data_IF_976244342962
#
_entry.id   IF_976244342962
#
_cell.length_a   1.000
_cell.length_b   1.000
_cell.length_c   1.000
_cell.angle_alpha   90.00
_cell.angle_beta   90.00
_cell.angle_gamma   90.00
#
_symmetry.space_group_name_H-M   'P 1'
#
loop_
_entity.id
_entity.type
_entity.pdbx_description
1 polymer ?
#
# COMPACT_ATOMS: atom_id res chain seq x y z
N UNK A 1 24.19 -8.53 37.46
CA UNK A 1 25.42 -8.42 36.68
C UNK A 1 26.27 -8.84 38.20
N UNK A 2 26.47 -8.05 39.08
CA UNK A 2 27.55 -8.79 40.62
C UNK A 2 27.56 -9.99 41.36
N UNK A 3 25.98 -10.87 41.10
CA UNK A 3 25.53 -12.11 41.31
C UNK A 3 25.81 -12.74 40.82
N UNK A 4 25.89 -13.05 39.30
CA UNK A 4 25.99 -13.80 38.78
C UNK A 4 27.78 -14.16 38.26
N UNK A 5 28.38 -12.88 38.81
CA UNK A 5 29.74 -13.11 38.66
C UNK A 5 30.22 -13.54 39.97
N UNK A 6 29.96 -13.67 40.99
CA UNK A 6 29.65 -14.19 42.22
C UNK A 6 29.80 -15.98 41.79
N UNK A 7 28.79 -16.37 41.20
CA UNK A 7 28.01 -17.57 41.18
C UNK A 7 28.82 -18.28 40.52
N UNK A 8 29.53 -17.19 38.94
CA UNK A 8 30.20 -17.88 38.12
C UNK A 8 31.59 -17.97 39.34
N UNK A 9 32.05 -17.24 39.43
CA UNK A 9 33.66 -17.53 40.53
C UNK A 9 33.15 -18.72 40.99
N UNK A 10 32.48 -18.87 41.99
CA UNK A 10 31.97 -20.06 42.92
C UNK A 10 32.13 -21.55 41.95
N UNK A 11 31.61 -21.43 40.96
CA UNK A 11 31.20 -22.89 40.20
C UNK A 11 32.14 -22.75 39.86
N UNK A 12 33.35 -21.84 38.44
CA UNK A 12 34.57 -22.32 38.49
C UNK A 12 35.41 -22.72 39.32
N UNK A 13 35.45 -22.21 40.86
CA UNK A 13 36.28 -22.75 41.98
C UNK A 13 36.15 -24.42 42.26
N UNK A 14 34.72 -24.66 42.01
CA UNK A 14 34.39 -25.78 42.65
C UNK A 14 34.68 -26.75 41.53
N UNK A 15 34.85 -26.13 40.28
CA UNK A 15 35.12 -27.14 39.02
C UNK A 15 36.77 -27.48 39.30
N UNK A 16 37.54 -26.76 39.30
CA UNK A 16 38.53 -26.34 39.34
C UNK A 16 39.16 -27.56 40.96
N UNK A 17 38.21 -27.32 41.82
CA UNK A 17 38.70 -28.12 42.86
C UNK A 17 38.02 -29.84 42.75
N UNK A 18 37.60 -29.71 42.35
CA UNK A 18 36.86 -31.10 41.85
C UNK A 18 37.60 -32.78 40.75
N UNK A 19 38.11 -31.50 40.16
CA UNK A 19 39.45 -32.18 39.26
C UNK A 19 40.63 -31.90 38.99
N UNK A 20 41.06 -31.08 40.25
CA UNK A 20 42.56 -31.45 40.87
C UNK A 20 42.97 -33.01 41.02
N UNK A 21 41.72 -33.94 41.40
CA UNK A 21 42.34 -35.18 41.56
C UNK A 21 42.08 -36.23 40.26
N UNK A 22 42.35 -35.72 39.13
CA UNK A 22 41.95 -36.39 37.82
C UNK A 22 43.49 -36.11 37.03
N UNK A 23 44.30 -36.86 36.18
CA UNK A 23 45.16 -37.48 35.79
C UNK A 23 46.00 -36.24 35.10
N UNK A 24 47.31 -36.07 34.85
CA UNK A 24 48.14 -34.76 34.60
C UNK A 24 47.75 -34.74 33.55
N UNK A 25 47.27 -35.20 32.20
CA UNK A 25 46.97 -34.93 30.94
C UNK A 25 45.44 -33.96 31.02
N UNK A 26 44.63 -34.60 31.26
CA UNK A 26 43.54 -33.86 31.83
C UNK A 26 43.11 -32.50 32.61
N UNK A 27 44.31 -32.35 33.67
CA UNK A 27 45.34 -30.75 34.24
C UNK A 27 44.95 -29.91 32.58
N UNK A 28 45.94 -30.23 31.96
CA UNK A 28 46.35 -29.57 30.58
C UNK A 28 44.68 -29.05 30.04
N UNK A 29 44.17 -30.04 29.61
CA UNK A 29 42.72 -29.96 28.86
C UNK A 29 42.13 -28.64 29.52
N UNK A 30 41.97 -29.01 30.79
CA UNK A 30 40.83 -27.66 31.80
C UNK A 30 41.61 -26.82 31.75
N UNK A 31 42.77 -26.27 31.91
CA UNK A 31 43.92 -24.93 32.01
C UNK A 31 42.97 -24.34 30.91
N UNK A 32 43.84 -24.94 29.46
CA UNK A 32 43.27 -24.54 28.08
C UNK A 32 41.83 -23.84 28.16
N UNK A 33 40.85 -24.72 28.31
CA UNK A 33 39.65 -24.60 28.76
C UNK A 33 39.20 -23.64 29.96
N UNK A 34 39.73 -23.38 30.26
CA UNK A 34 39.46 -22.28 31.43
C UNK A 34 40.06 -20.86 30.76
N UNK A 35 41.36 -21.24 30.08
CA UNK A 35 41.71 -19.74 29.48
C UNK A 35 40.83 -19.60 27.92
N UNK A 36 40.61 -20.45 27.65
CA UNK A 36 39.46 -20.04 26.56
C UNK A 36 38.35 -19.20 26.86
N UNK A 37 37.84 -19.88 27.58
CA UNK A 37 36.63 -19.65 28.74
C UNK A 37 36.67 -18.22 29.24
N UNK A 38 37.53 -17.53 30.08
CA UNK A 38 37.93 -16.19 30.06
C UNK A 38 38.56 -15.06 29.07
N UNK A 39 38.96 -15.77 27.63
CA UNK A 39 39.08 -14.93 26.21
C UNK A 39 38.06 -14.49 26.15
N UNK A 40 37.25 -15.51 25.79
CA UNK A 40 35.47 -15.45 25.35
C UNK A 40 35.12 -14.92 26.52
N UNK A 41 35.49 -14.04 27.64
CA UNK A 41 34.33 -13.34 28.42
C UNK A 41 34.74 -11.58 28.51
N UNK A 42 36.09 -11.93 27.60
CA UNK A 42 37.01 -10.34 27.83
C UNK A 42 36.25 -10.46 26.31
N UNK A 43 36.04 -10.76 25.56
CA UNK A 43 36.08 -10.22 24.07
C UNK A 43 34.36 -9.99 24.04
N UNK A 44 33.45 -10.21 24.81
CA UNK A 44 31.86 -9.78 24.97
C UNK A 44 31.79 -8.49 25.84
N UNK A 45 32.59 -8.16 26.68
CA UNK A 45 32.86 -7.28 27.27
C UNK A 45 32.90 -5.70 26.55
N UNK A 46 33.84 -5.85 25.19
CA UNK A 46 34.59 -4.55 24.32
C UNK A 46 33.21 -4.51 23.34
N UNK A 47 32.16 -6.04 23.15
CA UNK A 47 31.32 -5.15 21.81
C UNK A 47 30.20 -4.40 22.45
N UNK A 48 30.00 -4.19 24.17
CA UNK A 48 28.83 -3.87 24.67
C UNK A 48 28.96 -2.11 24.84
N UNK A 49 30.08 -1.52 24.05
CA UNK A 49 30.76 -0.14 24.53
C UNK A 49 29.86 1.01 23.43
N UNK A 50 30.45 0.12 22.30
CA UNK A 50 29.46 1.04 21.45
C UNK A 50 28.43 1.10 20.62
N UNK A 51 27.09 1.05 21.66
CA UNK A 51 25.57 1.43 20.96
C UNK A 51 25.40 2.39 22.41
N UNK A 52 26.30 3.87 22.27
CA UNK A 52 24.91 4.93 22.73
C UNK A 52 25.64 6.57 22.11
N UNK A 53 25.48 6.74 20.88
CA UNK A 53 25.53 8.13 20.45
C UNK A 53 25.06 8.30 19.18
N UNK A 54 23.43 8.77 19.38
CA UNK A 54 22.79 9.52 18.25
C UNK A 54 22.22 10.58 19.02
N UNK A 55 22.41 11.82 17.91
CA UNK A 55 21.34 13.21 18.15
C UNK A 55 22.03 13.95 19.09
N UNK A 56 22.22 15.09 18.59
CA UNK A 56 21.84 16.40 18.21
C UNK A 56 22.67 17.41 17.85
N UNK A 57 22.31 18.35 16.77
CA UNK A 57 22.68 18.75 15.92
C UNK A 57 23.17 20.42 16.92
N UNK A 58 24.26 21.19 16.51
CA UNK A 58 24.72 22.47 16.03
C UNK A 58 25.71 23.05 16.61
N UNK A 59 26.55 23.58 15.51
CA UNK A 59 27.78 24.54 15.79
C UNK A 59 28.08 24.97 16.56
N UNK A 60 29.46 25.71 16.61
CA UNK A 60 30.29 26.55 16.57
C UNK A 60 31.69 26.60 16.68
N UNK A 61 32.80 26.87 15.93
CA UNK A 61 34.32 27.40 15.92
C UNK A 61 35.01 27.13 17.45
N UNK A 62 35.94 27.03 16.92
CA UNK A 62 37.01 27.62 17.12
C UNK A 62 38.28 26.60 18.44
N UNK A 63 39.40 27.02 17.95
CA UNK A 63 41.00 26.68 18.56
C UNK A 63 41.33 26.08 18.94
N UNK A 64 42.51 25.50 18.66
CA UNK A 64 43.60 24.48 19.01
C UNK A 64 44.09 24.36 20.31
N UNK A 65 45.00 23.30 21.02
CA UNK A 65 46.37 23.56 21.59
C UNK A 65 46.52 22.16 21.45
N UNK A 66 48.06 22.15 21.37
CA UNK A 66 49.18 21.15 21.17
C UNK A 66 49.36 21.45 22.45
N UNK A 67 49.33 19.93 23.04
CA UNK A 67 50.10 19.48 24.27
C UNK A 67 50.99 18.08 23.67
N UNK A 68 52.34 18.29 23.75
CA UNK A 68 53.06 17.14 23.65
C UNK A 68 53.04 16.48 24.65
N UNK A 69 54.07 15.29 25.10
CA UNK A 69 54.87 14.73 25.73
C UNK A 69 54.79 14.59 27.23
N UNK A 70 55.40 13.39 27.71
CA UNK A 70 55.19 13.19 28.94
C UNK A 70 55.67 11.19 29.14
N UNK A 71 56.58 11.19 28.42
CA UNK A 71 57.28 9.87 29.15
C UNK A 71 57.09 9.49 30.32
N UNK A 72 56.22 8.17 30.95
CA UNK A 72 56.98 7.55 32.44
C UNK A 72 57.10 6.30 32.25
N UNK A 73 58.41 5.86 32.18
CA UNK A 73 59.08 4.65 32.48
C UNK A 73 58.81 3.97 33.93
N UNK A 74 57.88 3.11 34.11
CA UNK A 74 57.76 2.37 35.41
C UNK A 74 57.96 0.42 34.58
N UNK A 75 59.42 0.24 34.75
CA UNK A 75 59.68 -0.88 35.16
C UNK A 75 58.80 -1.86 35.90
N UNK A 76 57.82 -2.69 35.08
CA UNK A 76 57.90 -3.97 36.08
C UNK A 76 57.91 -5.66 35.23
N UNK A 77 58.80 -6.81 35.19
CA UNK A 77 58.84 -7.76 35.02
C UNK A 77 58.14 -8.58 33.81
N UNK A 78 59.08 -8.90 33.19
CA UNK A 78 58.52 -9.81 31.86
C UNK A 78 58.45 -11.02 32.18
N UNK A 79 56.67 -10.97 32.08
CA UNK A 79 56.45 -12.56 31.77
C UNK A 79 55.77 -12.57 30.45
N UNK A 80 57.01 -12.68 29.07
CA UNK A 80 56.80 -13.00 27.69
C UNK A 80 55.21 -13.68 27.20
N UNK A 81 54.72 -12.68 27.54
CA UNK A 81 53.22 -12.35 26.71
C UNK A 81 53.71 -11.77 25.42
N UNK A 82 54.22 -12.40 24.11
CA UNK A 82 54.28 -11.39 22.77
C UNK A 82 52.54 -11.11 22.30
N UNK A 83 52.70 -10.09 21.81
CA UNK A 83 51.44 -9.95 21.45
C UNK A 83 51.00 -10.40 20.84
N UNK A 84 50.13 -10.66 21.47
CA UNK A 84 48.49 -11.32 21.04
C UNK A 84 47.52 -10.84 20.11
N UNK A 85 48.11 -11.03 18.64
CA UNK A 85 46.71 -10.26 17.45
C UNK A 85 45.92 -11.04 17.80
N UNK A 86 44.73 -9.93 17.28
CA UNK A 86 43.24 -10.34 17.26
C UNK A 86 43.46 -11.87 16.18
N UNK A 87 44.49 -11.85 15.28
CA UNK A 87 44.06 -13.28 14.39
C UNK A 87 44.75 -14.23 15.25
N UNK A 88 46.22 -14.19 15.32
CA UNK A 88 46.28 -15.22 16.32
C UNK A 88 45.20 -15.86 17.47
N UNK A 89 44.73 -14.95 18.29
CA UNK A 89 43.13 -15.65 19.01
C UNK A 89 42.35 -16.38 18.18
N UNK A 90 42.03 -15.55 16.54
CA UNK A 90 41.52 -16.33 15.48
C UNK A 90 41.65 -17.74 15.05
N UNK A 91 43.14 -17.86 14.94
CA UNK A 91 44.06 -19.00 14.47
C UNK A 91 43.74 -20.04 15.33
N UNK A 92 44.14 -19.69 16.40
CA UNK A 92 44.09 -20.71 17.83
C UNK A 92 43.36 -21.40 18.12
N UNK A 93 42.26 -20.31 17.99
CA UNK A 93 40.46 -20.72 18.28
C UNK A 93 39.76 -21.35 17.44
N UNK A 94 40.56 -21.63 15.99
CA UNK A 94 40.13 -22.34 14.50
C UNK A 94 40.27 -23.75 14.74
N UNK A 95 41.55 -24.31 15.52
CA UNK A 95 42.19 -25.23 15.19
C UNK A 95 41.94 -26.35 16.79
N UNK A 96 41.10 -25.38 17.61
CA UNK A 96 40.73 -25.78 18.89
C UNK A 96 39.13 -26.42 18.54
N UNK A 97 38.56 -25.17 18.21
CA UNK A 97 36.70 -25.58 17.67
C UNK A 97 36.27 -25.09 16.29
N UNK A 98 36.13 -26.11 15.93
CA UNK A 98 35.40 -26.17 14.31
C UNK A 98 33.95 -26.60 14.53
N UNK A 99 33.17 -25.48 15.02
CA UNK A 99 31.59 -25.41 14.36
C UNK A 99 31.27 -25.09 13.18
N UNK A 100 31.63 -25.86 12.27
CA UNK A 100 30.90 -25.61 10.77
C UNK A 100 29.89 -25.57 10.41
N UNK A 101 29.70 -24.37 9.92
CA UNK A 101 27.87 -24.16 9.48
C UNK A 101 27.80 -22.92 8.12
N UNK A 102 28.08 -23.81 7.38
CA UNK A 102 28.37 -22.74 5.71
C UNK A 102 27.05 -21.88 5.11
N UNK A 103 27.12 -21.42 4.95
CA UNK A 103 26.22 -20.61 3.57
C UNK A 103 25.29 -21.61 2.98
N UNK A 104 23.98 -21.19 2.82
CA UNK A 104 22.90 -22.45 1.99
C UNK A 104 22.37 -21.43 1.15
N UNK A 105 22.37 -21.71 -0.47
CA UNK A 105 21.40 -21.50 -1.15
C UNK A 105 20.50 -22.58 -1.41
N UNK A 106 19.09 -22.45 -1.95
CA UNK A 106 18.35 -23.04 -2.78
C UNK A 106 17.23 -22.80 -3.19
N UNK A 107 16.74 -23.22 -4.14
CA UNK A 107 15.34 -22.68 -4.21
C UNK A 107 13.82 -22.97 -3.75
N UNK A 108 12.92 -22.53 -3.45
CA UNK A 108 11.90 -23.15 -2.81
C UNK A 108 11.64 -24.37 -2.98
N UNK A 109 11.11 -25.21 -2.37
CA UNK A 109 10.89 -26.63 -1.94
C UNK A 109 11.80 -27.47 -3.08
N UNK A 110 13.55 -26.47 -2.53
CA UNK A 110 14.46 -27.57 -3.23
C UNK A 110 14.93 -28.82 -1.87
N UNK A 111 15.63 -29.34 -1.88
CA UNK A 111 16.00 -30.28 -1.16
C UNK A 111 17.30 -30.76 -0.17
N UNK A 112 17.99 -29.03 -0.34
CA UNK A 112 18.99 -28.97 0.32
C UNK A 112 18.77 -28.32 1.96
N UNK A 113 19.34 -29.34 3.22
CA UNK A 113 19.43 -28.98 4.25
C UNK A 113 20.47 -27.69 5.02
N UNK A 114 20.35 -26.97 5.85
CA UNK A 114 21.06 -26.35 6.43
C UNK A 114 22.30 -27.86 7.68
N UNK A 115 23.25 -28.01 6.73
CA UNK A 115 24.23 -29.17 7.33
C UNK A 115 25.21 -28.42 8.04
N UNK A 116 25.47 -28.88 9.38
CA UNK A 116 26.49 -28.37 10.58
C UNK A 116 27.86 -29.53 10.85
N UNK A 117 28.58 -29.18 10.92
CA UNK A 117 29.62 -30.14 11.37
C UNK A 117 30.17 -29.52 12.68
N UNK A 118 30.50 -30.22 13.53
CA UNK A 118 31.11 -30.17 14.81
C UNK A 118 32.43 -30.77 15.59
N UNK A 119 33.28 -30.38 15.74
CA UNK A 119 34.61 -30.65 16.30
C UNK A 119 35.02 -29.80 17.21
N UNK A 120 36.03 -31.07 18.22
CA UNK A 120 36.49 -30.01 19.34
C UNK A 120 38.12 -30.83 19.30
N UNK A 121 39.25 -29.60 19.26
CA UNK A 121 40.32 -30.39 19.19
C UNK A 121 41.10 -31.46 18.26
N UNK A 122 39.95 -31.39 16.84
CA UNK A 122 39.97 -32.36 15.82
C UNK A 122 39.73 -33.67 16.25
N UNK A 123 38.52 -33.16 17.17
CA UNK A 123 37.98 -34.83 17.89
C UNK A 123 36.56 -34.55 17.14
N UNK A 124 35.84 -35.52 17.12
CA UNK A 124 34.07 -35.42 16.15
C UNK A 124 33.89 -35.30 17.71
N UNK A 125 32.93 -34.27 17.76
CA UNK A 125 31.70 -34.48 19.11
C UNK A 125 30.52 -34.51 18.49
N UNK A 126 30.29 -36.13 18.95
CA UNK A 126 29.23 -36.92 18.99
C UNK A 126 28.48 -36.58 19.87
N UNK A 127 26.87 -36.69 19.73
CA UNK A 127 25.76 -36.43 20.40
C UNK A 127 25.88 -35.09 21.39
N UNK A 128 26.57 -34.42 20.64
CA UNK A 128 26.11 -32.63 21.14
C UNK A 128 24.81 -31.79 20.88
N UNK A 129 24.60 -31.70 21.47
CA UNK A 129 23.69 -30.43 21.53
C UNK A 129 23.20 -29.38 20.93
N UNK A 130 23.19 -29.11 20.01
CA UNK A 130 23.47 -27.82 19.21
C UNK A 130 22.10 -26.91 19.29
N UNK A 131 21.72 -25.87 19.54
CA UNK A 131 20.65 -24.96 19.41
C UNK A 131 20.70 -23.88 18.14
N UNK A 132 19.78 -24.20 16.93
CA UNK A 132 19.60 -23.34 16.07
C UNK A 132 18.73 -22.06 16.30
N UNK A 133 18.99 -21.31 15.80
CA UNK A 133 17.96 -20.36 15.95
C UNK A 133 17.60 -20.06 14.38
N UNK A 134 16.79 -20.01 13.73
CA UNK A 134 16.33 -20.02 12.39
C UNK A 134 14.94 -18.95 12.11
N UNK A 135 15.13 -17.88 11.73
CA UNK A 135 13.94 -17.12 11.62
C UNK A 135 12.66 -16.71 12.98
N UNK A 136 13.57 -16.77 13.95
CA UNK A 136 13.19 -16.54 15.16
C UNK A 136 12.32 -18.08 15.99
N UNK A 137 12.59 -18.81 14.96
CA UNK A 137 12.07 -20.36 15.92
C UNK A 137 13.82 -21.30 15.95
N UNK A 138 13.44 -21.47 17.74
CA UNK A 138 14.69 -22.72 18.10
C UNK A 138 14.57 -23.80 17.69
N UNK A 139 15.59 -24.42 17.13
CA UNK A 139 15.47 -26.16 16.95
C UNK A 139 17.07 -26.69 17.68
N UNK A 140 16.40 -28.00 18.27
CA UNK A 140 17.64 -28.53 19.25
C UNK A 140 17.59 -29.55 17.79
N UNK A 141 19.16 -30.12 17.98
CA UNK A 141 19.91 -31.21 17.16
C UNK A 141 20.81 -31.22 17.89
N UNK A 142 20.99 -33.03 17.80
CA UNK A 142 21.98 -33.55 18.43
C UNK A 142 22.73 -34.26 16.86
N UNK A 143 23.98 -34.12 17.21
CA UNK A 143 25.36 -34.57 15.82
C UNK A 143 25.07 -35.90 16.55
N UNK A 144 25.49 -36.75 14.94
CA UNK A 144 25.83 -37.96 15.07
C UNK A 144 26.86 -38.14 15.46
N UNK A 145 27.78 -39.25 15.12
CA UNK A 145 28.76 -40.61 15.27
C UNK A 145 29.91 -39.45 14.73
N UNK A 146 29.82 -38.76 13.55
CA UNK A 146 30.51 -38.20 12.18
C UNK A 146 30.79 -36.77 13.02
N UNK A 147 29.85 -36.36 14.08
CA UNK A 147 29.94 -34.92 14.78
C UNK A 147 29.03 -33.82 13.54
N UNK A 148 27.72 -34.35 13.19
CA UNK A 148 27.22 -34.04 11.84
C UNK A 148 25.94 -33.93 12.25
N UNK A 149 24.95 -32.99 12.29
CA UNK A 149 23.50 -32.91 12.17
C UNK A 149 22.98 -31.92 10.58
N UNK A 150 21.79 -31.90 10.77
CA UNK A 150 21.11 -31.17 9.54
C UNK A 150 19.75 -30.67 10.53
N UNK A 151 19.41 -29.34 9.71
CA UNK A 151 17.96 -29.06 9.80
C UNK A 151 17.45 -28.88 8.72
N UNK A 152 16.77 -29.40 8.14
CA UNK A 152 15.41 -29.03 6.88
C UNK A 152 14.96 -27.78 7.12
N UNK A 153 15.01 -26.93 5.71
CA UNK A 153 14.79 -25.73 5.19
C UNK A 153 13.39 -25.33 4.91
N UNK A 154 12.23 -25.52 5.54
CA UNK A 154 11.07 -25.47 5.03
C UNK A 154 10.23 -24.04 5.33
N UNK A 155 10.91 -22.77 4.61
CA UNK A 155 10.42 -21.62 4.84
C UNK A 155 10.32 -21.02 3.17
N UNK A 156 9.67 -19.79 3.40
CA UNK A 156 9.30 -19.53 2.27
C UNK A 156 10.33 -18.91 1.61
N UNK A 157 10.05 -18.38 0.46
CA UNK A 157 11.77 -17.64 -0.43
C UNK A 157 12.08 -16.06 0.19
N UNK A 158 13.24 -16.12 0.20
CA UNK A 158 13.68 -15.11 1.55
C UNK A 158 14.90 -15.08 1.72
N UNK A 159 15.77 -14.30 2.73
CA UNK A 159 16.93 -14.69 2.98
C UNK A 159 16.36 -14.57 4.54
N UNK A 160 17.50 -15.36 4.90
CA UNK A 160 17.72 -15.75 6.72
C UNK A 160 19.18 -16.09 7.27
N UNK A 161 18.85 -15.11 8.58
CA UNK A 161 19.99 -15.59 9.39
C UNK A 161 19.67 -16.93 10.19
N UNK A 162 20.68 -17.78 10.15
CA UNK A 162 20.91 -18.69 11.13
C UNK A 162 22.05 -19.06 11.94
N UNK A 163 21.73 -18.82 13.28
CA UNK A 163 22.69 -18.76 14.33
C UNK A 163 22.51 -20.43 15.37
N UNK A 164 23.83 -21.04 14.94
CA UNK A 164 23.85 -22.06 15.49
C UNK A 164 24.53 -21.99 16.80
N UNK A 165 24.24 -22.52 17.68
CA UNK A 165 25.03 -22.56 19.31
C UNK A 165 24.96 -23.81 19.93
N UNK A 166 26.30 -23.74 21.06
CA UNK A 166 26.67 -24.91 21.22
C UNK A 166 27.31 -24.66 23.11
N UNK A 167 26.43 -24.53 23.97
CA UNK A 167 26.72 -24.42 25.38
C UNK A 167 26.33 -22.87 25.66
N UNK A 168 25.75 -22.15 25.17
CA UNK A 168 25.47 -20.81 24.79
C UNK A 168 26.58 -19.72 24.60
N UNK A 169 28.03 -20.47 24.55
CA UNK A 169 29.24 -19.69 24.58
C UNK A 169 30.01 -19.68 23.50
N UNK A 170 29.48 -20.98 22.44
CA UNK A 170 30.10 -21.00 21.42
C UNK A 170 29.07 -20.73 19.88
N UNK A 171 29.17 -19.68 19.44
CA UNK A 171 27.81 -19.59 18.24
C UNK A 171 28.53 -19.35 17.06
N UNK A 172 28.08 -20.04 16.05
CA UNK A 172 28.02 -19.48 14.45
C UNK A 172 26.95 -18.81 13.46
N UNK A 173 27.23 -18.55 12.70
CA UNK A 173 26.15 -17.97 12.16
C UNK A 173 26.13 -18.06 10.48
N UNK A 174 25.31 -18.79 9.71
CA UNK A 174 25.16 -18.70 7.99
C UNK A 174 24.09 -18.08 7.81
N UNK A 175 24.10 -17.56 6.13
CA UNK A 175 23.19 -17.46 5.65
C UNK A 175 21.97 -18.44 4.97
N UNK A 176 21.36 -18.30 4.63
CA UNK A 176 20.17 -19.11 4.06
C UNK A 176 19.28 -18.39 3.07
N UNK A 177 19.63 -18.69 1.94
CA UNK A 177 18.75 -17.88 1.16
C UNK A 177 18.33 -19.30 0.25
N UNK A 178 16.70 -18.51 0.21
CA UNK A 178 15.54 -19.20 -0.55
C UNK A 178 15.18 -18.54 -1.70
N UNK A 179 15.39 -19.32 -3.38
CA UNK A 179 14.98 -18.21 -4.34
C UNK A 179 13.84 -18.67 -4.60
N UNK A 180 13.07 -17.75 -5.38
CA UNK A 180 11.98 -18.43 -5.49
C UNK A 180 11.72 -19.00 -6.85
N UNK A 181 10.43 -19.76 -6.51
CA UNK A 181 10.20 -20.16 -8.12
C UNK A 181 8.74 -19.76 -8.79
N UNK A 182 8.58 -18.93 -8.41
CA UNK A 182 7.96 -17.90 -9.43
C UNK A 182 8.52 -16.47 -8.86
N UNK A 183 8.35 -15.86 -10.36
CA UNK A 183 8.53 -14.43 -10.24
C UNK A 183 7.46 -13.90 -10.92
N UNK A 184 7.09 -12.81 -10.44
CA UNK A 184 6.54 -11.63 -11.33
C UNK A 184 6.70 -10.58 -10.87
N UNK A 185 5.66 -9.50 -11.90
CA UNK A 185 6.02 -7.98 -11.38
C UNK A 185 4.83 -7.37 -11.39
N UNK A 186 4.67 -6.05 -10.56
CA UNK A 186 3.19 -5.33 -10.73
C UNK A 186 3.55 -4.73 -11.97
N UNK A 187 1.66 -4.63 -12.29
CA UNK A 187 1.42 -4.54 -13.91
C UNK A 187 0.75 -2.99 -13.52
N UNK A 188 0.96 -2.31 -14.15
CA UNK A 188 0.11 -0.58 -14.44
C UNK A 188 -0.28 -0.72 -15.30
N UNK A 189 -1.70 -0.37 -15.79
CA UNK A 189 -1.93 -0.18 -17.06
C UNK A 189 -3.37 1.05 -17.33
N UNK A 190 -3.34 1.39 -18.19
CA UNK A 190 -4.94 2.24 -18.78
C UNK A 190 -5.73 1.29 -18.68
N UNK A 191 -7.63 1.51 -18.57
CA UNK A 191 -8.23 0.80 -18.88
C UNK A 191 -8.28 0.41 -20.78
N UNK A 192 -8.72 -0.72 -20.26
CA UNK A 192 -8.81 -1.74 -22.13
C UNK A 192 -6.92 -1.84 -22.99
N UNK A 193 -6.19 -1.02 -22.36
CA UNK A 193 -4.77 -0.88 -22.58
C UNK A 193 -4.45 -3.39 -22.84
N UNK A 194 -3.87 -3.49 -23.76
CA UNK A 194 -3.78 -4.54 -23.95
C UNK A 194 -2.58 -5.06 -23.09
N UNK A 195 -1.76 -4.76 -22.55
CA UNK A 195 -0.71 -5.16 -21.73
C UNK A 195 -1.41 -6.04 -20.83
N UNK A 196 -0.37 -7.27 -20.78
CA UNK A 196 -0.89 -8.82 -19.72
C UNK A 196 0.27 -8.49 -18.85
N UNK A 197 -0.53 -9.23 -17.32
CA UNK A 197 0.63 -10.05 -16.20
C UNK A 197 1.31 -11.25 -16.85
N UNK A 198 2.48 -10.78 -16.65
CA UNK A 198 3.47 -12.08 -16.95
C UNK A 198 4.08 -12.77 -15.38
N UNK A 199 4.86 -14.15 -15.28
CA UNK A 199 4.69 -14.70 -14.37
C UNK A 199 5.96 -15.95 -15.01
N UNK A 200 6.88 -15.80 -14.34
CA UNK A 200 8.13 -16.64 -14.88
C UNK A 200 8.11 -17.90 -13.46
N UNK A 201 8.16 -19.50 -14.16
CA UNK A 201 8.04 -20.28 -13.42
C UNK A 201 9.44 -21.48 -13.67
N UNK A 202 9.77 -21.80 -12.16
CA UNK A 202 11.38 -23.15 -12.61
C UNK A 202 10.57 -23.89 -10.61
N UNK A 203 10.96 -24.77 -10.97
CA UNK A 203 11.20 -26.11 -10.38
C UNK A 203 11.77 -25.71 -9.52
N UNK A 204 11.77 -27.14 -8.29
CA UNK A 204 13.06 -26.79 -7.08
C UNK A 204 14.32 -27.15 -7.18
N UNK A 205 14.42 -27.27 -8.60
CA UNK A 205 15.95 -26.99 -8.92
C UNK A 205 16.73 -26.10 -9.89
N UNK A 206 15.61 -24.86 -10.14
CA UNK A 206 15.64 -24.04 -11.06
C UNK A 206 15.37 -24.22 -12.19
N UNK A 207 15.63 -25.77 -13.07
CA UNK A 207 14.41 -25.82 -13.77
C UNK A 207 13.40 -25.32 -14.37
N UNK A 208 13.73 -24.61 -15.32
CA UNK A 208 12.02 -23.75 -16.40
C UNK A 208 11.12 -24.91 -16.70
N UNK A 209 10.10 -24.51 -16.50
CA UNK A 209 8.90 -25.38 -16.11
C UNK A 209 7.92 -24.50 -17.76
N UNK A 210 8.37 -25.66 -18.81
CA UNK A 210 8.04 -25.83 -20.25
C UNK A 210 6.65 -26.71 -20.30
N UNK A 211 5.84 -25.94 -20.94
CA UNK A 211 4.41 -25.88 -21.42
C UNK A 211 3.80 -26.54 -20.01
N UNK A 212 3.68 -26.27 -19.24
CA UNK A 212 3.23 -26.43 -17.71
C UNK A 212 1.82 -25.70 -17.62
N UNK A 213 0.85 -26.07 -16.98
CA UNK A 213 -0.58 -25.82 -16.36
C UNK A 213 -0.04 -24.65 -15.47
N UNK A 214 -0.21 -23.76 -15.29
CA UNK A 214 -0.31 -22.84 -13.89
C UNK A 214 -1.41 -22.07 -13.56
N UNK A 215 -1.20 -21.86 -12.32
CA UNK A 215 -2.52 -21.52 -11.90
C UNK A 215 -2.48 -19.61 -11.50
N UNK A 216 -3.23 -18.57 -11.84
CA UNK A 216 -3.32 -17.48 -11.35
C UNK A 216 -4.63 -17.08 -10.55
N UNK A 217 -4.65 -16.33 -9.23
CA UNK A 217 -6.05 -15.87 -9.44
C UNK A 217 -6.11 -14.51 -8.69
N UNK A 218 -7.20 -13.81 -9.66
CA UNK A 218 -6.83 -12.73 -9.37
C UNK A 218 -8.98 -12.37 -9.00
N UNK A 219 -8.80 -11.64 -8.52
CA UNK A 219 -10.61 -10.89 -7.47
C UNK A 219 -11.51 -12.54 -7.18
N UNK A 220 -10.66 -13.27 -6.91
CA UNK A 220 -11.51 -14.61 -6.10
C UNK A 220 -11.20 -15.34 -7.58
N UNK A 221 -11.69 -15.30 -8.55
CA UNK A 221 -11.37 -16.44 -10.29
C UNK A 221 -9.98 -16.27 -9.99
N UNK A 222 -9.94 -17.82 -10.45
CA UNK A 222 -9.08 -18.59 -10.76
C UNK A 222 -8.78 -19.00 -12.55
N UNK A 223 -7.99 -18.68 -12.93
CA UNK A 223 -7.31 -19.43 -14.21
C UNK A 223 -5.95 -19.83 -14.36
N UNK A 224 -6.22 -20.96 -15.33
CA UNK A 224 -5.36 -21.66 -15.73
C UNK A 224 -4.58 -21.50 -17.29
N UNK A 225 -3.24 -20.94 -17.28
CA UNK A 225 -2.73 -20.54 -18.35
C UNK A 225 -1.23 -21.62 -18.73
N UNK A 226 -0.85 -21.75 -19.78
CA UNK A 226 -0.03 -22.22 -19.73
C UNK A 226 1.26 -22.12 -20.28
N UNK A 227 2.69 -22.05 -19.87
CA UNK A 227 3.71 -21.54 -19.77
C UNK A 227 4.98 -21.51 -20.94
N UNK A 228 5.22 -20.95 -21.49
CA UNK A 228 5.87 -21.01 -22.91
C UNK A 228 6.89 -21.88 -22.76
N UNK A 229 8.15 -21.82 -23.72
CA UNK A 229 9.32 -22.47 -23.78
C UNK A 229 10.38 -21.95 -22.47
N UNK A 230 10.18 -20.93 -22.10
CA UNK A 230 10.70 -19.98 -21.13
C UNK A 230 10.52 -20.01 -19.77
N UNK A 231 9.56 -20.50 -19.37
CA UNK A 231 8.75 -20.64 -18.65
C UNK A 231 7.92 -19.96 -18.00
N UNK A 232 7.57 -18.88 -18.86
CA UNK A 232 6.55 -17.62 -18.98
C UNK A 232 5.54 -17.75 -18.73
N UNK A 233 4.07 -17.65 -18.16
CA UNK A 233 2.80 -17.77 -18.61
C UNK A 233 2.38 -16.26 -18.48
N UNK A 234 1.63 -15.72 -19.05
CA UNK A 234 0.83 -14.51 -19.36
C UNK A 234 -1.22 -14.81 -19.07
N UNK A 235 -1.48 -13.78 -18.20
CA UNK A 235 -2.99 -13.36 -18.38
C UNK A 235 -3.05 -11.66 -19.03
N UNK A 236 -4.43 -11.98 -19.61
CA UNK A 236 -5.23 -10.84 -20.09
C UNK A 236 -6.04 -10.11 -18.49
N UNK A 237 -5.55 -8.51 -18.60
CA UNK A 237 -6.43 -8.25 -17.21
C UNK A 237 -7.37 -7.45 -17.99
N UNK A 238 -8.82 -7.91 -17.75
CA UNK A 238 -9.95 -7.05 -18.19
C UNK A 238 -10.83 -6.80 -17.62
N UNK A 239 -10.20 -6.31 -16.44
CA UNK A 239 -11.33 -5.34 -15.19
C UNK A 239 -11.53 -3.92 -15.33
N UNK A 240 -12.38 -3.73 -14.39
CA UNK A 240 -12.54 -1.89 -14.32
C UNK A 240 -11.29 -1.57 -13.95
N UNK A 241 -11.68 0.08 -13.79
CA UNK A 241 -10.41 0.51 -13.03
C UNK A 241 -10.25 0.31 -11.97
N UNK A 242 -9.09 0.50 -11.27
CA UNK A 242 -8.98 0.01 -9.95
C UNK A 242 -7.82 -0.52 -9.65
N UNK A 243 -7.29 -0.94 -7.95
CA UNK A 243 -6.37 -2.06 -7.84
C UNK A 243 -7.00 -3.27 -7.07
N UNK A 244 -6.09 -4.11 -7.72
CA UNK A 244 -6.19 -5.66 -7.44
C UNK A 244 -5.37 -6.42 -7.06
N UNK A 245 -4.91 -7.29 -6.59
CA UNK A 245 -3.85 -8.32 -5.79
C UNK A 245 -4.01 -9.55 -7.16
N UNK A 246 -3.00 -10.06 -7.97
CA UNK A 246 -2.82 -11.28 -8.41
C UNK A 246 -2.09 -12.30 -7.71
N UNK A 247 -2.31 -13.34 -7.53
CA UNK A 247 -1.37 -14.73 -7.15
C UNK A 247 -0.74 -15.23 -8.40
N UNK A 248 -0.14 -15.56 -8.70
CA UNK A 248 0.68 -16.75 -9.23
C UNK A 248 1.02 -18.33 -8.42
N UNK A 249 0.76 -19.20 -8.96
CA UNK A 249 0.73 -20.33 -8.30
C UNK A 249 1.72 -21.50 -9.06
N UNK A 250 2.69 -22.29 -8.53
CA UNK A 250 3.68 -23.02 -9.10
C UNK A 250 3.01 -24.45 -8.69
N UNK A 251 3.25 -24.91 -9.85
CA UNK A 251 1.98 -26.15 -9.67
C UNK A 251 2.72 -27.55 -8.90
N UNK A 252 4.19 -27.51 -8.93
CA UNK A 252 5.24 -28.18 -8.61
C UNK A 252 5.59 -27.79 -7.29
N UNK A 253 5.52 -26.61 -7.09
CA UNK A 253 6.56 -26.33 -5.91
C UNK A 253 5.44 -26.49 -5.02
N UNK A 254 4.36 -26.11 -5.45
CA UNK A 254 3.12 -24.92 -4.40
C UNK A 254 3.52 -23.81 -3.98
N UNK A 255 4.74 -23.22 -4.25
CA UNK A 255 4.99 -21.79 -4.00
C UNK A 255 3.88 -20.95 -4.66
N UNK A 256 3.40 -19.58 -3.78
CA UNK A 256 2.78 -18.31 -4.41
C UNK A 256 3.34 -17.10 -4.32
N UNK A 257 2.69 -16.39 -5.25
CA UNK A 257 3.48 -15.01 -5.38
C UNK A 257 2.62 -13.72 -6.05
N UNK A 258 2.29 -13.11 -5.17
CA UNK A 258 1.36 -11.88 -5.90
C UNK A 258 1.83 -10.73 -5.88
N UNK A 259 1.55 -10.07 -6.77
CA UNK A 259 1.20 -8.82 -7.05
C UNK A 259 0.64 -8.03 -7.21
N UNK A 260 0.66 -6.53 -7.27
CA UNK A 260 -0.40 -5.45 -7.46
C UNK A 260 -0.31 -5.55 -9.35
N UNK A 261 -1.72 -5.34 -9.44
CA UNK A 261 -2.22 -4.86 -10.82
C UNK A 261 -3.04 -3.46 -10.43
N UNK A 262 -2.38 -2.01 -11.02
CA UNK A 262 -3.13 -0.67 -11.35
C UNK A 262 -3.76 -0.75 -12.90
N UNK A 263 -5.23 -0.57 -12.31
CA UNK A 263 -5.94 -0.21 -13.82
C UNK A 263 -6.03 1.23 -13.69
N UNK A 264 -5.76 2.21 -14.09
CA UNK A 264 -5.99 3.95 -14.60
C UNK A 264 -7.39 4.04 -15.04
N UNK A 265 -7.89 5.15 -14.90
CA UNK A 265 -9.24 5.75 -15.14
C UNK A 265 -8.92 5.84 -17.01
N UNK A 266 -9.27 5.75 -17.91
CA UNK A 266 -9.39 6.33 -19.06
C UNK A 266 -10.52 7.75 -19.41
N UNK A 267 -11.35 7.95 -18.55
CA UNK A 267 -11.81 9.12 -18.35
C UNK A 267 -12.09 9.27 -16.77
N UNK A 268 -10.86 10.92 -17.04
CA UNK A 268 -10.86 11.42 -15.44
C UNK A 268 -11.77 12.72 -15.44
N UNK A 269 -11.48 13.68 -14.20
CA UNK A 269 -11.80 14.98 -14.11
C UNK A 269 -13.42 15.07 -14.06
N UNK A 270 -13.86 14.18 -14.25
CA UNK A 270 -15.83 13.73 -14.33
C UNK A 270 -16.64 14.35 -12.86
N UNK A 271 -17.01 15.26 -12.63
CA UNK A 271 -17.71 15.57 -11.27
C UNK A 271 -19.37 16.00 -11.43
N UNK A 272 -20.15 16.19 -10.61
CA UNK A 272 -21.19 16.23 -10.51
C UNK A 272 -21.54 17.84 -11.48
N UNK A 273 -22.78 18.27 -11.58
CA UNK A 273 -22.51 19.56 -12.55
C UNK A 273 -24.06 20.11 -11.83
N UNK A 274 -24.21 21.49 -11.16
CA UNK A 274 -25.32 21.74 -10.49
C UNK A 274 -25.19 23.07 -11.18
N UNK A 275 -26.18 23.54 -11.88
CA UNK A 275 -26.63 24.70 -12.63
C UNK A 275 -27.58 25.18 -12.74
N UNK A 276 -27.87 26.61 -12.70
CA UNK A 276 -29.75 27.52 -13.20
C UNK A 276 -29.79 27.04 -14.44
N UNK A 277 -30.82 26.91 -14.71
CA UNK A 277 -31.34 26.62 -16.40
C UNK A 277 -31.32 28.23 -17.16
N UNK A 278 -30.37 27.03 -18.55
CA UNK A 278 -30.06 28.19 -19.42
C UNK A 278 -28.80 28.96 -18.76
N UNK A 279 -27.59 28.42 -17.74
CA UNK A 279 -26.88 28.81 -17.49
C UNK A 279 -25.58 28.34 -18.43
N UNK A 280 -24.42 29.34 -18.50
CA UNK A 280 -23.68 29.15 -20.16
C UNK A 280 -22.72 27.53 -19.44
N UNK A 281 -22.80 26.71 -18.83
CA UNK A 281 -22.03 26.14 -17.75
C UNK A 281 -22.05 24.12 -18.66
N UNK A 282 -21.25 23.88 -18.78
CA UNK A 282 -21.07 22.88 -19.46
C UNK A 282 -20.65 21.42 -18.77
N UNK A 283 -21.29 20.05 -18.76
CA UNK A 283 -20.60 19.30 -17.94
C UNK A 283 -19.28 18.88 -18.75
N UNK A 284 -18.35 18.74 -18.12
CA UNK A 284 -17.21 17.71 -18.72
C UNK A 284 -16.08 17.03 -18.26
N UNK A 285 -15.76 16.32 -19.17
CA UNK A 285 -14.76 15.22 -18.60
C UNK A 285 -13.45 15.09 -19.46
N UNK A 286 -12.49 14.72 -18.77
CA UNK A 286 -10.98 14.73 -19.83
C UNK A 286 -10.49 12.90 -20.41
N UNK A 287 -10.11 12.94 -20.90
CA UNK A 287 -9.85 11.75 -21.55
C UNK A 287 -8.72 11.43 -21.53
N UNK A 288 -8.16 10.40 -21.45
CA UNK A 288 -6.88 9.79 -21.46
C UNK A 288 -5.86 8.44 -22.26
N UNK A 289 -5.37 8.87 -22.97
CA UNK A 289 -4.38 7.91 -23.89
C UNK A 289 -3.98 6.47 -23.17
N UNK A 290 -3.65 5.27 -23.97
CA UNK A 290 -2.92 4.22 -23.44
C UNK A 290 -1.67 4.48 -22.05
N UNK A 291 -1.45 5.63 -22.54
CA UNK A 291 -0.09 5.83 -21.29
C UNK A 291 -0.34 6.79 -20.57
N UNK A 292 -1.64 6.99 -20.32
CA UNK A 292 -1.74 7.69 -19.32
C UNK A 292 -2.06 9.17 -19.07
N UNK A 293 -1.40 9.92 -20.65
CA UNK A 293 -1.79 11.35 -21.39
C UNK A 293 -3.07 11.87 -21.38
N UNK A 294 -3.45 13.12 -21.16
CA UNK A 294 -4.35 13.47 -21.93
C UNK A 294 -4.51 13.26 -23.73
N UNK A 295 -5.74 12.64 -24.20
CA UNK A 295 -5.58 13.03 -25.30
C UNK A 295 -5.64 13.74 -25.87
N UNK A 296 -5.01 13.87 -27.61
CA UNK A 296 -4.77 15.50 -28.32
C UNK A 296 -6.47 15.27 -28.70
N UNK A 297 -6.78 16.91 -29.41
CA UNK A 297 -7.64 17.08 -30.10
C UNK A 297 -8.74 15.98 -31.06
N UNK A 298 -9.83 15.83 -31.15
CA UNK A 298 -10.83 15.24 -32.03
C UNK A 298 -10.83 13.97 -31.71
N UNK A 299 -11.00 13.44 -30.55
CA UNK A 299 -11.19 11.96 -29.97
C UNK A 299 -12.28 12.20 -29.65
N UNK A 300 -13.07 10.94 -29.77
CA UNK A 300 -14.39 11.13 -29.87
C UNK A 300 -14.85 10.04 -28.34
N UNK A 301 -16.28 10.92 -27.58
CA UNK A 301 -16.67 10.48 -26.34
C UNK A 301 -18.12 10.41 -26.83
N UNK A 302 -18.49 9.46 -26.35
CA UNK A 302 -20.59 9.37 -26.25
C UNK A 302 -20.62 10.23 -24.88
N UNK A 303 -21.93 10.62 -24.60
CA UNK A 303 -22.89 10.81 -23.53
C UNK A 303 -24.00 10.45 -23.67
N UNK A 304 -24.38 9.96 -22.77
CA UNK A 304 -25.98 9.74 -22.66
C UNK A 304 -26.39 10.16 -21.49
N UNK A 305 -27.56 11.30 -22.24
CA UNK A 305 -28.08 12.12 -20.55
C UNK A 305 -29.82 11.25 -20.94
N UNK A 306 -30.79 11.67 -20.05
CA UNK A 306 -31.86 11.60 -20.23
C UNK A 306 -32.41 10.48 -21.56
N UNK A 307 -31.92 9.38 -22.26
CA UNK A 307 -32.15 8.60 -22.82
C UNK A 307 -31.47 9.52 -24.33
N UNK A 308 -30.97 10.40 -24.00
CA UNK A 308 -30.56 10.87 -25.66
C UNK A 308 -28.91 10.89 -25.73
N UNK A 309 -28.50 10.46 -26.77
CA UNK A 309 -26.56 10.40 -26.99
C UNK A 309 -26.16 11.42 -27.78
N UNK A 310 -25.25 11.59 -27.08
CA UNK A 310 -24.23 12.69 -27.47
C UNK A 310 -23.15 12.03 -27.94
N UNK A 311 -22.48 12.39 -29.21
CA UNK A 311 -21.32 12.26 -29.94
C UNK A 311 -20.18 13.89 -29.67
N UNK A 312 -19.23 13.66 -29.08
CA UNK A 312 -18.33 15.10 -28.92
C UNK A 312 -16.75 14.64 -28.90
N UNK A 313 -16.16 15.80 -29.47
CA UNK A 313 -14.60 15.49 -29.84
C UNK A 313 -14.09 16.30 -28.65
N UNK A 314 -12.79 15.56 -28.29
CA UNK A 314 -11.82 16.28 -27.04
C UNK A 314 -11.31 18.13 -28.18
N UNK A 315 -10.85 18.66 -27.18
CA UNK A 315 -9.93 19.60 -27.49
C UNK A 315 -8.74 19.50 -27.15
N UNK A 316 -7.64 20.32 -27.22
CA UNK A 316 -6.09 20.32 -27.22
C UNK A 316 -5.61 20.03 -26.25
N UNK A 317 -6.25 19.51 -24.83
CA UNK A 317 -6.01 19.33 -23.40
C UNK A 317 -6.76 17.86 -23.10
N UNK A 318 -7.84 17.26 -24.41
CA UNK A 318 -8.12 16.43 -24.03
C UNK A 318 -9.55 16.39 -23.06
N UNK A 319 -10.14 17.56 -23.05
CA UNK A 319 -10.89 17.88 -22.73
C UNK A 319 -12.37 17.68 -23.64
N UNK A 320 -13.76 16.76 -23.47
CA UNK A 320 -14.90 16.63 -23.82
C UNK A 320 -15.63 17.18 -23.12
N UNK A 321 -17.00 18.33 -23.79
CA UNK A 321 -18.24 19.03 -22.79
C UNK A 321 -19.01 18.74 -23.71
N UNK A 322 -20.34 18.55 -22.91
CA UNK A 322 -21.76 18.69 -23.43
C UNK A 322 -22.27 20.09 -22.59
N UNK A 323 -23.34 21.31 -23.55
CA UNK A 323 -23.67 21.36 -23.00
C UNK A 323 -25.54 21.06 -22.37
N UNK A 324 -25.95 21.79 -21.30
CA UNK A 324 -26.84 21.15 -20.99
C UNK A 324 -28.11 21.82 -20.80
N UNK A 325 -28.86 21.75 -21.71
CA UNK A 325 -29.82 22.36 -21.94
C UNK A 325 -31.11 21.80 -21.81
N UNK A 326 -31.73 20.95 -20.38
CA UNK A 326 -32.77 20.47 -20.26
C UNK A 326 -33.75 21.32 -18.93
N UNK A 327 -34.38 21.09 -19.00
CA UNK A 327 -35.54 21.49 -17.47
C UNK A 327 -34.97 21.92 -16.44
N UNK A 328 -35.43 22.38 -15.09
CA UNK A 328 -35.20 21.56 -14.35
C UNK A 328 -35.17 20.40 -13.75
N UNK A 329 -34.71 20.29 -12.88
CA UNK A 329 -34.58 18.53 -12.68
C UNK A 329 -33.57 17.76 -12.01
N UNK A 330 -33.61 16.87 -11.65
CA UNK A 330 -31.95 16.38 -11.35
C UNK A 330 -32.01 14.76 -12.42
N UNK A 331 -31.12 14.61 -13.31
CA UNK A 331 -30.55 13.72 -14.20
C UNK A 331 -29.50 13.13 -13.84
N UNK A 332 -29.13 11.97 -14.57
CA UNK A 332 -27.61 11.33 -14.87
C UNK A 332 -27.09 10.92 -16.04
N UNK A 333 -25.80 11.41 -16.10
CA UNK A 333 -25.30 11.52 -17.57
C UNK A 333 -24.06 10.28 -17.26
N UNK A 334 -23.59 9.42 -18.62
CA UNK A 334 -23.06 8.90 -18.44
C UNK A 334 -21.96 9.64 -19.54
N UNK A 335 -20.84 9.68 -19.39
CA UNK A 335 -20.12 9.40 -20.48
C UNK A 335 -19.39 8.20 -20.92
N UNK A 336 -18.89 7.70 -21.80
CA UNK A 336 -18.62 6.30 -22.37
C UNK A 336 -17.17 6.68 -23.62
N UNK A 337 -16.02 6.16 -23.24
CA UNK A 337 -14.83 6.07 -23.93
C UNK A 337 -14.27 4.87 -24.02
N UNK A 338 -13.70 4.69 -25.09
CA UNK A 338 -13.13 2.95 -25.11
C UNK A 338 -13.62 1.97 -24.41
N UNK A 339 -15.05 2.31 -23.83
CA UNK A 339 -15.86 0.87 -23.53
C UNK A 339 -15.78 1.12 -21.98
N UNK A 340 -14.80 2.54 -21.47
CA UNK A 340 -15.10 2.44 -19.88
C UNK A 340 -16.07 3.87 -20.24
N UNK A 341 -16.94 3.43 -18.58
CA UNK A 341 -18.03 4.38 -18.71
C UNK A 341 -17.92 4.92 -16.95
N UNK A 342 -18.18 6.33 -17.18
CA UNK A 342 -18.70 7.46 -15.96
C UNK A 342 -19.89 7.43 -16.00
N UNK A 343 -20.32 7.91 -14.73
CA UNK A 343 -22.17 8.62 -14.42
C UNK A 343 -21.77 9.18 -13.45
N UNK A 344 -22.32 10.76 -13.16
CA UNK A 344 -22.36 11.71 -12.76
C UNK A 344 -23.60 12.29 -13.06
N UNK A 345 -24.15 13.06 -11.83
CA UNK A 345 -25.44 13.87 -11.34
C UNK A 345 -25.71 15.68 -11.55
N UNK A 346 -26.31 15.26 -12.59
CA UNK A 346 -26.83 16.98 -13.21
C UNK A 346 -28.30 17.64 -12.97
N UNK A 347 -27.29 18.52 -11.89
CA UNK A 347 -28.69 18.81 -11.06
C UNK A 347 -28.91 20.54 -11.91
N UNK A 348 -30.11 20.69 -11.90
CA UNK A 348 -30.87 21.79 -13.07
C UNK A 348 -31.86 22.47 -11.88
N UNK A 349 -31.17 23.94 -11.82
CA UNK A 349 -32.45 24.93 -10.69
C UNK A 349 -32.88 25.82 -11.54
N UNK A 350 -34.28 25.30 -10.66
CA UNK A 350 -34.59 26.24 -12.05
C UNK A 350 -34.62 28.10 -11.96
N UNK A 351 -34.89 28.91 -12.75
CA UNK A 351 -34.28 30.40 -12.27
C UNK A 351 -35.96 31.21 -12.00
N UNK A 352 -36.92 30.37 -12.28
CA UNK A 352 -38.24 30.73 -12.09
C UNK A 352 -39.25 29.51 -10.60
N UNK A 353 -39.11 30.54 -9.52
CA UNK A 353 -39.33 30.20 -8.00
C UNK A 353 -40.60 30.45 -7.46
N UNK A 354 -41.36 29.62 -7.48
CA UNK A 354 -42.77 30.10 -6.36
C UNK A 354 -43.38 28.60 -5.54
N UNK A 355 -43.74 29.33 -4.72
CA UNK A 355 -44.32 28.46 -4.01
C UNK A 355 -46.17 27.84 -3.54
N UNK A 356 -47.03 27.20 -3.42
CA UNK A 356 -48.11 26.92 -3.04
C UNK A 356 -48.39 28.12 -2.41
N UNK A 357 -49.32 28.73 -2.35
CA UNK A 357 -50.04 29.78 -1.74
C UNK A 357 -51.22 29.54 -0.94
N UNK A 358 -51.86 29.04 0.20
CA UNK A 358 -53.03 29.43 0.95
C UNK A 358 -53.61 30.06 1.56
N UNK A 359 -55.05 30.78 1.30
CA UNK A 359 -55.37 32.19 2.04
C UNK A 359 -56.93 32.08 2.47
N UNK A 360 -57.14 32.55 2.99
CA UNK A 360 -58.75 33.27 3.26
C UNK A 360 -59.00 34.33 1.94
N UNK A 361 -60.42 33.63 2.21
CA UNK A 361 -61.17 34.75 1.11
C UNK A 361 -60.84 36.67 1.79
N UNK A 362 -60.59 37.31 1.18
CA UNK A 362 -60.07 38.91 1.25
C UNK A 362 -59.30 39.31 2.23
N UNK A 363 -58.08 37.84 2.48
CA UNK A 363 -56.68 37.89 2.57
C UNK A 363 -55.79 39.08 1.70
N UNK A 364 -55.59 40.01 1.79
CA UNK A 364 -54.38 40.52 1.18
C UNK A 364 -53.11 40.00 0.15
N UNK A 365 -52.59 38.66 0.95
CA UNK A 365 -51.40 38.00 0.87
C UNK A 365 -51.25 38.09 -1.08
N UNK A 366 -50.63 38.23 -1.23
CA UNK A 366 -50.23 38.22 -2.66
C UNK A 366 -49.94 36.54 -3.22
N UNK A 367 -49.88 36.18 -4.05
CA UNK A 367 -48.97 35.39 -4.83
C UNK A 367 -47.92 35.53 -5.28
N UNK A 368 -46.51 35.01 -4.88
CA UNK A 368 -45.07 35.74 -4.88
C UNK A 368 -44.31 34.81 -6.26
N UNK A 369 -43.61 35.17 -6.99
CA UNK A 369 -43.09 34.62 -7.79
C UNK A 369 -41.36 35.15 -7.72
N UNK A 370 -40.86 34.30 -7.89
CA UNK A 370 -39.04 34.89 -8.26
C UNK A 370 -38.76 34.37 -8.95
N UNK A 371 -37.96 34.97 -9.79
CA UNK A 371 -36.66 35.53 -11.19
C UNK A 371 -35.68 35.66 -10.50
N UNK A 372 -34.51 34.86 -10.90
CA UNK A 372 -32.94 34.61 -10.88
C UNK A 372 -32.56 34.86 -12.14
N UNK A 373 -31.53 35.13 -12.50
CA UNK A 373 -30.69 34.88 -13.10
C UNK A 373 -29.58 33.42 -13.54
N UNK A 374 -28.81 33.04 -14.51
CA UNK A 374 -28.32 32.13 -14.41
C UNK A 374 -27.27 31.96 -13.17
N UNK A 375 -27.15 32.65 -12.80
CA UNK A 375 -25.88 32.67 -11.09
C UNK A 375 -26.52 32.63 -10.39
N UNK A 376 -27.86 32.96 -10.63
CA UNK A 376 -29.04 33.21 -9.06
C UNK A 376 -29.09 33.77 -8.33
N UNK A 377 -28.90 35.39 -8.92
CA UNK A 377 -29.17 36.67 -8.49
C UNK A 377 -30.36 37.10 -8.73
N UNK A 378 -31.06 37.85 -8.50
CA UNK A 378 -32.80 38.43 -8.70
C UNK A 378 -32.55 39.27 -9.84
N UNK A 379 -33.38 38.97 -10.88
CA UNK A 379 -33.19 39.46 -12.09
C UNK A 379 -34.75 40.96 -11.60
N UNK A 380 -34.18 42.06 -11.92
CA UNK A 380 -34.99 43.13 -11.74
C UNK A 380 -35.40 43.62 -12.77
N UNK A 381 -36.64 44.10 -13.03
CA UNK A 381 -37.68 44.80 -13.71
C UNK A 381 -37.76 44.02 -14.76
N UNK A 382 -38.09 42.84 -15.11
CA UNK A 382 -38.36 41.48 -15.96
C UNK A 382 -39.72 41.18 -15.87
N UNK A 383 -40.38 40.79 -16.76
CA UNK A 383 -41.75 40.64 -16.79
C UNK A 383 -42.02 39.20 -16.77
N UNK A 384 -42.84 39.05 -15.63
CA UNK A 384 -43.69 38.10 -15.84
C UNK A 384 -44.79 37.44 -15.96
N UNK A 385 -45.35 36.63 -17.44
CA UNK A 385 -46.74 36.45 -17.40
C UNK A 385 -47.13 35.51 -16.44
N UNK A 386 -48.24 35.61 -15.28
CA UNK A 386 -48.69 35.10 -14.32
C UNK A 386 -50.32 34.50 -15.19
N UNK A 387 -50.57 33.12 -15.30
CA UNK A 387 -51.67 33.02 -15.76
C UNK A 387 -52.82 32.23 -14.91
N UNK A 388 -53.73 32.49 -14.30
CA UNK A 388 -54.94 32.10 -13.49
C UNK A 388 -56.47 32.11 -14.28
N UNK A 389 -56.89 30.80 -14.23
CA UNK A 389 -58.20 30.87 -15.13
C UNK A 389 -58.65 31.12 -16.45
N UNK A 390 -57.02 31.05 -17.34
CA UNK A 390 -57.06 31.48 -18.51
C UNK A 390 -56.88 33.07 -18.39
N UNK A 391 -56.29 33.91 -17.64
CA UNK A 391 -56.33 35.31 -17.84
C UNK A 391 -54.95 35.30 -17.18
N UNK A 392 -54.06 36.32 -18.29
CA UNK A 392 -53.27 36.34 -18.65
C UNK A 392 -52.71 38.18 -17.68
N UNK A 393 -51.66 38.07 -16.37
CA UNK A 393 -51.50 39.27 -15.84
C UNK A 393 -49.62 39.18 -15.96
N UNK A 394 -49.48 40.34 -16.44
CA UNK A 394 -47.89 40.87 -16.15
C UNK A 394 -47.70 41.23 -15.20
N UNK A 395 -46.44 41.46 -14.42
CA UNK A 395 -46.22 41.89 -13.19
C UNK A 395 -44.73 41.87 -13.72
N UNK A 396 -43.94 43.22 -12.99
CA UNK A 396 -42.59 43.37 -13.00
C UNK A 396 -42.10 42.86 -12.02
N UNK A 397 -40.35 42.28 -12.09
CA UNK A 397 -39.53 42.20 -11.08
C UNK A 397 -39.02 42.90 -10.35
N UNK A 398 -39.40 42.87 -8.81
CA UNK A 398 -39.05 44.08 -8.01
C UNK A 398 -37.19 43.92 -7.79
N UNK A 399 -37.09 45.00 -6.58
CA UNK A 399 -35.27 44.87 -6.36
C UNK A 399 -34.92 43.40 -5.66
N UNK A 400 -35.96 42.43 -5.63
CA UNK A 400 -35.06 41.30 -4.98
C UNK A 400 -35.57 40.01 -5.75
N UNK A 401 -35.82 40.56 -7.19
CA UNK A 401 -36.73 39.44 -8.30
C UNK A 401 -38.03 38.92 -7.85
N UNK A 402 -38.52 39.28 -7.25
CA UNK A 402 -40.36 39.28 -7.43
C UNK A 402 -41.34 39.66 -7.85
N UNK A 403 -42.14 39.20 -8.53
CA UNK A 403 -43.46 39.48 -9.36
C UNK A 403 -44.65 39.34 -8.46
N UNK A 404 -45.31 40.17 -8.30
CA UNK A 404 -46.18 39.45 -7.23
C UNK A 404 -47.97 39.80 -7.94
N UNK A 405 -48.55 38.98 -7.35
CA UNK A 405 -50.44 38.84 -8.19
C UNK A 405 -50.92 38.81 -6.61
N UNK A 406 -51.83 40.06 -6.55
CA UNK A 406 -53.06 39.75 -5.50
C UNK A 406 -54.21 39.22 -6.52
N UNK A 407 -54.99 37.83 -5.77
CA UNK A 407 -55.98 36.91 -6.18
C UNK A 407 -56.91 37.13 -5.07
N UNK A 408 -57.81 37.56 -6.02
CA UNK A 408 -59.10 37.64 -5.07
C UNK A 408 -60.31 37.30 -5.77
N UNK A 409 -60.45 35.95 -5.65
CA UNK A 409 -61.20 35.24 -6.51
C UNK A 409 -61.95 34.62 -5.19
N UNK A 410 -63.32 33.89 -5.35
CA UNK A 410 -63.75 32.91 -4.21
C UNK A 410 -63.19 32.11 -3.81
N UNK A 411 -63.53 30.89 -2.89
CA UNK A 411 -62.95 29.89 -2.24
C UNK A 411 -63.27 28.61 -3.17
N UNK A 412 -62.02 28.15 -3.36
CA UNK A 412 -61.87 27.36 -4.04
C UNK A 412 -59.99 26.74 -4.55
N UNK A 413 -59.76 25.90 -5.38
CA UNK A 413 -58.59 25.20 -5.71
C UNK A 413 -58.19 26.15 -7.37
N UNK A 414 -57.24 27.20 -7.66
CA UNK A 414 -56.50 27.62 -8.72
C UNK A 414 -55.25 26.88 -8.98
N UNK A 415 -54.82 26.98 -10.04
CA UNK A 415 -53.30 26.82 -10.33
C UNK A 415 -52.95 27.94 -11.02
N UNK A 416 -51.96 28.74 -10.72
CA UNK A 416 -51.27 30.03 -11.07
C UNK A 416 -50.11 29.09 -11.53
N UNK A 417 -50.07 29.73 -13.53
CA UNK A 417 -48.86 29.40 -14.20
C UNK A 417 -48.09 30.30 -14.04
N UNK A 418 -46.83 30.69 -13.74
CA UNK A 418 -46.12 31.56 -13.96
C UNK A 418 -44.98 31.46 -15.15
N UNK A 419 -44.64 32.37 -16.08
CA UNK A 419 -43.70 32.02 -17.18
C UNK A 419 -43.10 33.66 -17.37
N UNK A 420 -41.56 33.19 -17.64
CA UNK A 420 -40.88 34.35 -18.61
C UNK A 420 -40.66 33.66 -19.48
N UNK A 421 -40.84 34.47 -20.79
CA UNK A 421 -40.77 34.59 -21.63
C UNK A 421 -39.43 34.81 -22.34
N UNK A 422 -38.86 35.38 -22.40
CA UNK A 422 -36.99 35.41 -22.61
C UNK A 422 -35.93 34.46 -22.52
N UNK A 423 -36.38 33.37 -21.29
CA UNK A 423 -35.97 31.92 -21.24
C UNK A 423 -36.43 30.94 -21.02
N UNK A 424 -37.99 30.77 -21.54
CA UNK A 424 -38.80 30.16 -21.71
C UNK A 424 -39.10 29.33 -20.29
N UNK A 425 -38.84 29.30 -19.17
CA UNK A 425 -39.28 28.91 -18.08
C UNK A 425 -40.34 29.32 -17.65
N UNK A 426 -40.92 28.06 -16.99
CA UNK A 426 -42.36 27.75 -17.02
C UNK A 426 -42.43 27.11 -15.27
N UNK A 427 -43.02 27.94 -14.17
CA UNK A 427 -43.36 27.12 -13.19
C UNK A 427 -45.28 26.78 -13.22
N UNK A 428 -45.57 26.13 -12.37
CA UNK A 428 -47.09 26.26 -11.80
C UNK A 428 -47.27 25.77 -10.11
N UNK A 429 -48.21 26.31 -9.92
CA UNK A 429 -48.53 26.28 -8.24
C UNK A 429 -49.88 26.58 -7.86
N UNK A 430 -49.73 25.89 -6.83
CA UNK A 430 -51.89 25.56 -6.36
C UNK A 430 -51.75 26.72 -5.55
N UNK A 431 -52.97 27.55 -5.79
CA UNK A 431 -53.51 29.01 -4.69
C UNK A 431 -54.63 28.29 -3.91
N UNK A 432 -54.83 27.87 -2.73
CA UNK A 432 -56.28 27.54 -2.13
C UNK A 432 -56.86 28.65 -1.62
N UNK A 433 -57.77 28.98 -2.01
CA UNK A 433 -59.00 30.39 -0.76
C UNK A 433 -59.69 29.04 -0.26
N UNK A 434 -59.68 29.73 1.09
CA UNK A 434 -60.75 29.09 2.31
C UNK A 434 -61.86 30.08 2.67
N UNK A 435 -62.89 29.38 2.94
CA UNK A 435 -63.89 30.61 3.27
C UNK A 435 -63.81 31.11 4.56
N UNK A 436 -64.17 31.90 5.13
CA UNK A 436 -64.29 32.79 6.52
C UNK A 436 -65.01 32.02 7.24
N UNK A 437 -65.76 31.11 7.03
CA UNK A 437 -66.67 30.36 7.68
C UNK A 437 -66.62 28.62 7.67
N UNK A 438 -65.25 28.06 7.76
CA UNK A 438 -65.02 26.90 7.39
C UNK A 438 -65.45 26.07 6.72
#
# INVERSE_FOLDING_TARGET
MFLEIYLYKKFIKYIIIKLMKVNPMKKKFLFILCLILFIVSISSVSASADLNQTISDESTDTVGASYSDGSILSDSNDFGFGNITPDIIKNITADVIDLNVPDVTKYYGGPENLEISFKLFNQTMKNASLKITLNGVDYYKTTNDEGKTSLALNLDSGIYDARVSYMYILTQKAKVTINPTVEGKDLIKMYGNASKYYAKFIDSQGQILKNTDVKFNINGVQYTRKTNGSGIAGLNINLNSGEYIITATNPVTGEMHSNNIYISASIVENNDLTKYYRNASQYSVRLMDDNGNPVGKGVSALFNINGVFYNRTSDENGYVKLNINLRPGDYIITAEYNGYKVSNNIKVLPVLVASDLTKQVFDLTPFSVKLVDGQGFPLIGKVITLNINGVMYNRTTDLLGYARLNINLWPGQYIVTSMYAENGAITSNKVTITSIFG
#
